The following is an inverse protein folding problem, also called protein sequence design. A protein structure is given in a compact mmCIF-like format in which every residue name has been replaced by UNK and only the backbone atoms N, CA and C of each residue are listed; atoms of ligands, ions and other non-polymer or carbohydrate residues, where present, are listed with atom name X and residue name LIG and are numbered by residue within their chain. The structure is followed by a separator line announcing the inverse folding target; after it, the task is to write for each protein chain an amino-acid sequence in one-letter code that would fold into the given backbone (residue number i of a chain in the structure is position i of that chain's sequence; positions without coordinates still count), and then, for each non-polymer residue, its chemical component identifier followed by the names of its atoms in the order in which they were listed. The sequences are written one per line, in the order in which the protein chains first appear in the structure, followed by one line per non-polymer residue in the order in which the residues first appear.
data_IF_169553932885
#
_entry.id   IF_169553932885
#
_cell.length_a   1.000
_cell.length_b   1.000
_cell.length_c   1.000
_cell.angle_alpha   90.00
_cell.angle_beta   90.00
_cell.angle_gamma   90.00
#
_symmetry.space_group_name_H-M   'P 1'
#
loop_
_entity.id
_entity.type
_entity.pdbx_description
1 polymer ?
#
# COMPACT_ATOMS: atom_id res chain seq x y z
N UNK A 1 -12.16 19.36 -1.23
CA UNK A 1 -11.39 18.11 -0.99
C UNK A 1 -11.68 18.21 0.90
N UNK A 2 -11.70 17.23 0.85
CA UNK A 2 -12.11 16.58 2.85
C UNK A 2 -10.80 16.73 3.18
N UNK A 3 -10.65 18.07 4.08
CA UNK A 3 -9.36 18.42 4.89
C UNK A 3 -8.99 17.57 5.54
N UNK A 4 -10.13 16.69 6.69
CA UNK A 4 -10.09 15.31 7.41
C UNK A 4 -9.44 14.45 7.01
N UNK A 5 -9.98 13.38 6.01
CA UNK A 5 -9.48 12.84 5.17
C UNK A 5 -8.50 13.15 4.37
N UNK A 6 -7.93 14.29 4.26
CA UNK A 6 -6.73 14.49 3.74
C UNK A 6 -5.65 14.26 4.68
N UNK A 7 -5.47 14.95 5.99
CA UNK A 7 -4.94 14.81 7.22
C UNK A 7 -4.48 13.46 7.81
N UNK A 8 -5.71 11.94 7.29
CA UNK A 8 -5.53 11.12 7.80
C UNK A 8 -4.63 9.95 6.78
N UNK A 9 -4.98 10.34 5.28
CA UNK A 9 -4.35 9.97 4.58
C UNK A 9 -2.63 10.23 5.17
N UNK A 10 -2.30 11.76 4.87
CA UNK A 10 -0.79 12.16 5.12
C UNK A 10 -0.49 11.12 6.29
N UNK A 11 -1.13 11.46 7.19
CA UNK A 11 -0.90 10.67 9.02
C UNK A 11 -0.16 9.36 8.32
N UNK A 12 -1.19 8.03 7.86
CA UNK A 12 -0.97 7.19 7.29
C UNK A 12 0.07 6.54 6.07
N UNK A 13 0.66 8.02 5.38
CA UNK A 13 1.56 7.81 4.16
C UNK A 13 2.76 7.60 5.20
N UNK A 14 2.86 8.69 5.73
CA UNK A 14 3.51 9.68 6.74
C UNK A 14 4.21 8.15 7.91
N UNK A 15 3.39 8.24 8.24
CA UNK A 15 3.39 6.67 9.27
C UNK A 15 4.26 5.46 8.88
N UNK A 16 3.71 5.13 7.73
CA UNK A 16 4.72 3.81 6.76
C UNK A 16 6.24 4.34 6.34
N UNK A 17 6.40 5.68 5.85
CA UNK A 17 7.61 6.03 5.33
C UNK A 17 8.71 6.04 6.58
N UNK A 18 8.06 6.45 7.57
CA UNK A 18 8.74 6.92 9.31
C UNK A 18 9.38 6.02 9.76
N UNK A 19 8.98 4.60 9.20
CA UNK A 19 8.85 2.88 9.55
C UNK A 19 9.91 2.70 8.81
N UNK A 20 9.85 3.12 7.24
CA UNK A 20 11.19 2.61 6.40
C UNK A 20 12.28 3.14 6.69
N UNK A 21 12.14 4.80 6.68
CA UNK A 21 13.13 5.13 7.37
C UNK A 21 13.91 5.00 8.23
N UNK A 22 13.01 4.15 9.01
CA UNK A 22 14.05 4.09 10.70
C UNK A 22 14.59 2.84 10.71
N UNK A 23 14.41 1.93 10.00
CA UNK A 23 15.45 0.68 9.75
C UNK A 23 16.68 1.08 9.42
N UNK A 24 17.96 -0.16 9.79
CA UNK A 24 18.84 -0.16 9.69
C UNK A 24 19.81 -1.32 9.10
N UNK A 25 20.17 -0.85 7.77
CA UNK A 25 19.96 0.22 6.94
C UNK A 25 18.88 0.65 6.54
N UNK A 26 18.39 2.40 6.52
CA UNK A 26 17.29 2.93 6.24
C UNK A 26 16.46 2.09 4.93
N UNK A 27 15.40 2.20 4.60
CA UNK A 27 14.76 1.57 3.58
C UNK A 27 13.75 2.90 2.71
N UNK A 28 14.25 2.68 1.63
CA UNK A 28 14.25 3.86 0.59
C UNK A 28 12.77 3.56 -0.60
N UNK A 29 11.77 3.86 -0.50
CA UNK A 29 10.40 3.30 -1.12
C UNK A 29 10.88 3.72 -2.57
N UNK A 30 11.21 4.57 -2.77
CA UNK A 30 11.90 5.01 -4.26
C UNK A 30 10.71 5.32 -5.15
N UNK A 31 9.57 5.17 -5.40
CA UNK A 31 8.55 4.77 -6.19
C UNK A 31 7.33 5.93 -5.85
N UNK A 32 7.39 6.28 -5.09
CA UNK A 32 6.07 6.83 -4.47
C UNK A 32 5.24 7.90 -5.32
N UNK A 33 3.97 7.50 -5.91
CA UNK A 33 3.09 8.48 -6.52
C UNK A 33 1.54 7.75 -6.09
N UNK A 34 0.82 8.86 -6.51
CA UNK A 34 -0.55 8.64 -6.80
C UNK A 34 -1.01 7.27 -6.66
N UNK A 35 -0.56 6.68 -8.13
CA UNK A 35 -0.65 5.47 -8.49
C UNK A 35 -0.07 4.37 -7.70
N UNK A 36 0.62 4.27 -6.71
CA UNK A 36 1.28 3.31 -5.60
C UNK A 36 0.39 2.88 -4.28
N UNK A 37 -0.46 4.47 -4.02
CA UNK A 37 -1.08 4.81 -2.73
C UNK A 37 -2.42 4.33 -3.17
N UNK A 38 -2.46 2.72 -2.05
CA UNK A 38 -4.17 2.12 -2.15
C UNK A 38 -4.85 2.46 -0.98
N UNK A 39 -5.94 3.11 -1.27
CA UNK A 39 -6.87 3.04 0.05
C UNK A 39 -7.80 2.00 -0.22
N UNK A 40 -7.69 1.38 0.76
CA UNK A 40 -8.88 0.17 1.36
C UNK A 40 -10.17 0.37 1.62
N UNK A 41 -11.36 -0.43 1.52
CA UNK A 41 -12.71 -0.23 1.71
C UNK A 41 -12.61 0.17 3.30
N UNK A 42 -12.08 0.19 3.86
CA UNK A 42 -11.63 0.20 5.77
C UNK A 42 -11.08 1.58 5.50
N UNK A 43 -10.62 2.22 5.08
CA UNK A 43 -10.06 3.41 4.87
C UNK A 43 -8.69 3.51 5.02
N UNK A 44 -8.34 2.27 5.15
CA UNK A 44 -6.50 2.03 5.61
C UNK A 44 -5.51 2.07 3.90
N UNK A 45 -4.55 3.04 4.30
CA UNK A 45 -3.65 3.49 3.32
C UNK A 45 -2.83 2.56 3.14
N UNK A 46 -2.50 1.61 2.41
CA UNK A 46 -0.95 0.48 2.14
C UNK A 46 -0.51 1.66 0.72
N UNK A 47 0.70 1.57 1.00
CA UNK A 47 1.66 1.86 -0.21
C UNK A 47 2.25 0.63 -0.73
N UNK A 48 1.71 0.27 -1.88
CA UNK A 48 2.71 -0.37 -3.05
C UNK A 48 3.99 -0.45 -3.40
N UNK A 49 5.00 -1.27 -2.65
CA UNK A 49 6.58 -1.69 -2.85
C UNK A 49 6.26 -2.66 -3.66
N UNK A 50 7.14 -2.32 -4.94
CA UNK A 50 8.65 -3.44 -5.20
C UNK A 50 9.33 -2.38 -6.12
N UNK A 51 9.88 -1.93 -5.83
CA UNK A 51 11.42 -1.19 -5.76
C UNK A 51 12.65 -1.54 -4.37
N UNK A 52 13.59 -2.24 -4.87
CA UNK A 52 14.75 -2.01 -3.63
C UNK A 52 15.76 -1.70 -4.59
N UNK A 53 16.54 -0.58 -4.14
CA UNK A 53 17.59 -0.04 -4.96
C UNK A 53 18.64 -0.78 -4.73
N UNK A 54 18.57 -1.69 -3.71
CA UNK A 54 19.10 -2.80 -3.10
C UNK A 54 19.49 -3.61 -3.77
N UNK A 55 18.68 -4.61 -5.25
CA UNK A 55 18.72 -5.26 -5.86
C UNK A 55 19.52 -4.48 -7.30
N UNK A 56 19.45 -2.81 -7.12
CA UNK A 56 19.92 -2.33 -8.83
C UNK A 56 21.12 -2.79 -8.02
N UNK A 57 22.06 -2.67 -7.24
CA UNK A 57 23.20 -2.61 -7.08
C UNK A 57 23.78 -4.13 -7.11
N UNK A 58 22.74 -5.24 -6.89
CA UNK A 58 23.14 -6.90 -7.13
C UNK A 58 22.45 -7.54 -8.13
N UNK A 59 21.19 -6.94 -9.09
CA UNK A 59 20.62 -7.55 -10.31
C UNK A 59 20.97 -6.50 -11.69
N UNK A 60 22.30 -5.67 -11.23
CA UNK A 60 23.01 -5.06 -12.66
C UNK A 60 22.34 -5.53 -14.16
N UNK A 61 22.16 -6.41 -14.26
CA UNK A 61 22.07 -7.18 -15.80
C UNK A 61 20.50 -7.41 -16.45
N UNK A 62 19.57 -7.96 -15.01
CA UNK A 62 18.18 -8.36 -15.72
C UNK A 62 17.00 -7.86 -15.85
N UNK A 63 17.54 -6.74 -15.15
CA UNK A 63 16.16 -5.94 -14.72
C UNK A 63 15.92 -4.13 -15.72
N UNK A 64 16.79 -4.30 -16.84
CA UNK A 64 16.72 -2.83 -17.65
C UNK A 64 15.77 -3.13 -18.61
N UNK A 65 14.95 -3.88 -18.93
CA UNK A 65 14.34 -4.12 -20.10
C UNK A 65 12.93 -3.06 -19.69
N UNK A 66 11.89 -3.57 -18.97
CA UNK A 66 10.52 -3.20 -18.65
C UNK A 66 10.46 -2.15 -18.02
N UNK A 67 11.14 -1.60 -16.97
CA UNK A 67 10.74 -0.79 -15.63
C UNK A 67 11.18 0.33 -16.08
N UNK A 68 11.72 0.80 -17.11
CA UNK A 68 12.25 2.23 -17.74
C UNK A 68 11.41 2.40 -18.61
N UNK A 69 10.33 1.46 -18.71
CA UNK A 69 8.89 2.13 -19.54
C UNK A 69 7.93 3.12 -18.59
N UNK A 70 7.45 2.53 -17.57
CA UNK A 70 6.53 3.16 -16.36
C UNK A 70 7.31 4.65 -15.62
N UNK A 71 8.96 4.83 -16.14
CA UNK A 71 9.81 5.47 -15.42
C UNK A 71 9.71 6.63 -16.51
N UNK A 72 9.65 6.75 -18.09
CA UNK A 72 9.88 7.23 -19.07
C UNK A 72 8.89 7.91 -19.35
N UNK A 73 7.60 7.31 -18.90
CA UNK A 73 5.70 8.36 -18.86
C UNK A 73 6.25 10.04 -18.21
N UNK A 74 6.40 10.86 -19.71
CA UNK A 74 6.85 12.26 -19.00
C UNK A 74 5.56 12.66 -18.06
N UNK A 75 4.52 12.41 -18.36
CA UNK A 75 3.38 12.43 -17.39
C UNK A 75 3.79 12.37 -15.47
N UNK A 76 4.62 11.35 -15.27
CA UNK A 76 5.29 10.93 -13.67
C UNK A 76 6.37 11.66 -12.99
N UNK A 77 6.85 12.77 -14.63
CA UNK A 77 8.32 12.83 -13.39
C UNK A 77 8.31 13.76 -12.38
N UNK A 78 6.95 14.46 -12.22
CA UNK A 78 6.98 15.86 -10.94
C UNK A 78 7.02 14.73 -9.85
N UNK A 79 6.78 13.68 -9.85
CA UNK A 79 6.59 12.61 -8.44
C UNK A 79 8.10 12.67 -7.78
N UNK A 80 8.96 12.33 -8.89
CA UNK A 80 10.82 12.76 -8.64
C UNK A 80 11.26 13.58 -7.85
N UNK A 81 12.15 13.94 -6.72
CA UNK A 81 12.86 14.73 -6.60
C UNK A 81 14.41 14.77 -7.28
N UNK A 82 14.68 16.21 -7.47
CA UNK A 82 15.79 16.64 -8.54
C UNK A 82 16.73 16.34 -8.04
N UNK A 83 17.21 15.43 -7.30
CA UNK A 83 18.33 14.51 -6.68
C UNK A 83 18.16 13.25 -7.63
N UNK A 84 17.00 12.96 -7.52
CA UNK A 84 16.77 11.38 -7.77
C UNK A 84 17.59 10.67 -9.35
N UNK A 85 18.05 9.25 -8.88
CA UNK A 85 19.00 8.52 -9.47
C UNK A 85 20.57 9.16 -9.35
N UNK A 86 21.02 10.89 -8.38
CA UNK A 86 22.23 10.86 -8.53
C UNK A 86 22.90 10.19 -7.47
N UNK A 87 24.44 9.83 -7.23
CA UNK A 87 25.07 8.91 -6.39
C UNK A 87 25.03 9.92 -5.09
N UNK A 88 23.69 9.52 -4.55
CA UNK A 88 23.53 10.42 -2.88
C UNK A 88 22.23 10.24 -2.75
N UNK A 89 21.26 9.60 -3.29
CA UNK A 89 20.33 9.73 -3.06
C UNK A 89 19.61 9.13 -1.37
N UNK A 90 18.99 9.87 -0.62
CA UNK A 90 18.75 9.64 0.73
C UNK A 90 17.10 8.94 0.61
N UNK A 91 16.83 8.55 2.43
CA UNK A 91 15.36 8.82 2.43
C UNK A 91 14.46 10.30 2.01
N UNK A 92 15.28 11.20 1.97
CA UNK A 92 14.23 12.46 1.39
C UNK A 92 13.61 12.18 0.26
N UNK A 93 14.52 11.70 -0.75
CA UNK A 93 13.46 11.71 -1.91
C UNK A 93 11.94 11.41 -1.93
N UNK A 94 11.95 10.29 -0.82
CA UNK A 94 10.54 9.98 -0.29
C UNK A 94 9.77 10.67 -0.14
N UNK A 95 10.32 12.05 0.58
CA UNK A 95 9.93 13.12 1.22
C UNK A 95 8.91 14.15 0.13
N UNK A 96 9.86 14.53 -0.56
CA UNK A 96 9.63 15.22 -2.08
C UNK A 96 8.31 14.64 -2.68
N UNK A 97 8.16 13.40 -3.37
CA UNK A 97 7.52 12.42 -4.05
C UNK A 97 6.15 12.44 -2.85
N UNK A 98 6.34 12.53 -1.50
CA UNK A 98 5.22 12.38 -0.47
C UNK A 98 4.54 14.08 -0.74
N UNK A 99 5.15 14.96 -0.66
CA UNK A 99 4.87 16.70 -0.97
C UNK A 99 4.42 16.11 -2.02
N UNK A 100 4.22 16.09 -3.32
CA UNK A 100 3.58 15.70 -4.68
C UNK A 100 2.56 15.24 -4.23
N UNK A 101 2.20 14.20 -4.20
CA UNK A 101 1.11 13.19 -3.78
C UNK A 101 0.01 13.50 -2.91
N UNK A 102 0.87 14.46 -1.87
CA UNK A 102 -0.36 15.75 -0.69
C UNK A 102 -0.77 16.44 -1.58
N UNK A 103 0.25 17.26 -2.48
CA UNK A 103 -0.58 18.04 -3.16
C UNK A 103 -1.47 18.04 -4.12
N UNK A 104 -1.03 16.98 -4.69
CA UNK A 104 -2.23 16.35 -6.07
C UNK A 104 -3.59 15.64 -5.52
N UNK A 105 -3.68 15.18 -4.57
CA UNK A 105 -4.81 14.79 -3.22
C UNK A 105 -5.50 16.18 -2.43
N UNK A 106 -4.55 17.15 -2.41
CA UNK A 106 -5.47 18.40 -2.31
C UNK A 106 -5.43 19.26 -3.53
N UNK A 107 -5.49 19.53 -4.21
CA UNK A 107 -6.04 20.00 -5.77
C UNK A 107 -6.55 19.63 -6.80
N UNK A 108 -6.83 18.07 -6.48
CA UNK A 108 -6.93 17.11 -7.24
C UNK A 108 -5.97 16.28 -8.33
N UNK A 109 -5.73 17.67 -9.22
CA UNK A 109 -4.51 17.07 -10.35
C UNK A 109 -3.48 18.33 -10.33
N UNK A 110 -2.49 18.46 -10.40
CA UNK A 110 -1.87 19.25 -10.85
C UNK A 110 -1.86 19.68 -12.56
N UNK A 111 -2.28 20.35 -12.63
CA UNK A 111 -2.67 20.97 -14.32
C UNK A 111 -0.98 21.64 -14.46
N UNK A 112 -0.62 20.98 -15.77
CA UNK A 112 0.36 21.07 -16.49
C UNK A 112 -0.32 22.25 -17.43
N UNK A 113 1.30 23.30 -17.48
CA UNK A 113 0.83 24.65 -17.74
C UNK A 113 0.74 24.34 -19.84
N UNK A 114 0.27 23.11 -20.40
CA UNK A 114 0.28 23.14 -21.76
C UNK A 114 1.26 22.14 -22.57
N UNK A 115 2.22 21.63 -21.50
CA UNK A 115 3.41 20.71 -22.03
C UNK A 115 2.59 19.33 -21.05
N UNK A 116 3.30 18.04 -21.52
CA UNK A 116 2.59 17.18 -21.45
C UNK A 116 3.44 16.76 -20.29
N UNK A 117 4.38 17.36 -19.76
CA UNK A 117 5.03 17.11 -18.11
C UNK A 117 4.32 18.46 -16.98
N UNK A 118 4.04 18.19 -16.13
CA UNK A 118 4.05 19.17 -14.63
C UNK A 118 5.16 20.05 -14.53
N UNK A 119 5.42 21.03 -14.90
CA UNK A 119 6.58 22.00 -14.54
C UNK A 119 6.68 22.18 -12.93
N UNK A 120 8.28 22.96 -12.27
CA UNK A 120 7.88 23.65 -11.36
C UNK A 120 7.22 24.37 -11.15
N UNK A 121 6.78 25.36 -11.88
CA UNK A 121 6.43 26.45 -12.15
C UNK A 121 4.87 25.91 -11.24
N UNK A 122 4.37 25.07 -11.46
CA UNK A 122 2.74 24.58 -11.73
C UNK A 122 2.23 23.98 -10.38
N UNK A 123 3.98 23.53 -10.11
CA UNK A 123 3.98 22.96 -8.69
C UNK A 123 3.88 23.82 -7.49
N UNK A 124 4.78 25.00 -8.13
CA UNK A 124 4.54 26.50 -7.49
C UNK A 124 3.20 27.07 -6.79
N UNK A 125 2.60 27.11 -8.31
CA UNK A 125 1.26 27.81 -8.47
C UNK A 125 0.20 27.02 -7.72
N UNK A 126 0.59 25.49 -7.78
CA UNK A 126 -0.57 24.60 -7.27
C UNK A 126 -0.51 24.55 -5.34
N UNK A 127 0.76 24.59 -5.05
CA UNK A 127 1.25 25.15 -3.56
C UNK A 127 0.42 26.38 -3.26
N UNK A 128 0.49 27.21 -3.79
CA UNK A 128 0.16 28.47 -3.43
C UNK A 128 -1.88 28.89 -3.79
N UNK A 129 -1.80 27.72 -4.52
CA UNK A 129 -3.11 28.02 -4.60
C UNK A 129 -4.64 27.42 -3.39
N UNK A 130 -3.62 26.76 -2.34
CA UNK A 130 -4.33 26.38 -1.78
C UNK A 130 -4.37 27.33 -0.23
N UNK A 131 -6.01 26.93 0.04
CA UNK A 131 -6.69 27.97 1.18
C UNK A 131 -5.77 27.70 2.88
N UNK A 132 -5.10 26.73 3.16
CA UNK A 132 -5.27 26.32 4.38
C UNK A 132 -3.69 27.04 4.43
N UNK A 133 -3.08 27.75 4.96
CA UNK A 133 -1.95 28.58 5.13
C UNK A 133 -0.92 27.27 5.75
N UNK A 134 -1.37 26.25 6.70
CA UNK A 134 -1.00 25.35 7.19
C UNK A 134 -0.88 24.09 6.17
N UNK A 135 -1.32 23.78 5.46
CA UNK A 135 -1.25 23.17 4.52
C UNK A 135 -0.43 23.67 3.53
N UNK A 136 -0.34 24.92 2.87
CA UNK A 136 0.40 25.25 2.19
C UNK A 136 2.04 24.97 2.70
N UNK A 137 2.56 25.52 3.88
CA UNK A 137 3.47 25.78 4.93
C UNK A 137 4.14 24.18 4.83
N UNK A 138 2.97 23.24 5.32
CA UNK A 138 3.53 21.91 4.60
C UNK A 138 3.93 21.02 4.04
N UNK A 139 3.52 21.35 2.82
CA UNK A 139 3.71 21.07 1.14
C UNK A 139 4.75 21.54 0.96
N UNK A 140 4.61 22.43 0.73
CA UNK A 140 6.12 23.65 0.56
C UNK A 140 7.39 22.89 1.11
N UNK A 141 7.48 23.04 3.06
CA UNK A 141 8.54 21.86 3.14
C UNK A 141 8.86 21.08 2.42
N UNK A 142 7.91 19.77 1.82
CA UNK A 142 7.99 18.80 1.42
C UNK A 142 9.18 18.84 -0.12
N UNK A 143 8.50 19.57 -0.78
CA UNK A 143 8.74 20.16 -2.13
C UNK A 143 9.98 20.59 -2.06
N UNK A 144 10.50 21.17 -1.36
CA UNK A 144 11.96 22.21 -1.15
C UNK A 144 12.97 21.46 -2.02
N UNK A 145 13.82 21.77 -3.20
CA UNK A 145 14.79 21.53 -3.91
C UNK A 145 16.28 20.80 -3.27
N UNK A 146 16.48 21.65 -2.10
CA UNK A 146 17.79 21.31 -1.43
C UNK A 146 17.14 20.14 -0.21
N UNK A 147 17.67 18.92 -0.86
CA UNK A 147 16.59 17.65 0.15
C UNK A 147 17.68 17.66 1.53
N UNK A 148 18.81 17.82 1.49
CA UNK A 148 18.73 18.30 3.23
C UNK A 148 17.86 19.48 4.40
N UNK A 149 16.98 20.27 3.38
CA UNK A 149 16.25 21.21 4.02
C UNK A 149 15.07 20.41 4.44
N UNK A 150 14.58 19.18 4.05
CA UNK A 150 13.63 18.90 3.89
C UNK A 150 13.50 18.25 5.30
N UNK A 151 12.19 18.20 5.49
CA UNK A 151 11.68 17.77 7.36
C UNK A 151 11.91 15.94 7.21
N UNK A 152 12.16 15.27 8.11
CA UNK A 152 11.94 13.71 8.14
C UNK A 152 10.30 13.49 8.01
N UNK A 153 10.09 12.62 7.46
CA UNK A 153 8.70 11.80 7.77
C UNK A 153 8.21 11.69 9.07
N UNK A 154 9.32 11.42 10.22
CA UNK A 154 8.89 11.74 11.25
C UNK A 154 8.74 13.44 12.21
N UNK A 155 9.18 14.50 11.47
CA UNK A 155 8.91 15.50 11.68
C UNK A 155 7.88 15.95 11.05
N UNK A 156 7.32 15.82 10.13
CA UNK A 156 6.11 15.76 9.39
C UNK A 156 5.16 15.55 10.54
N UNK A 157 4.94 14.37 11.00
CA UNK A 157 4.14 13.63 12.13
C UNK A 157 3.36 14.88 13.23
N UNK A 158 4.68 15.45 13.05
CA UNK A 158 4.31 16.27 14.67
C UNK A 158 4.00 18.14 13.57
N UNK A 159 3.88 18.02 12.60
CA UNK A 159 2.80 19.42 11.97
C UNK A 159 1.86 19.35 12.49
N UNK A 160 1.51 21.06 12.79
CA UNK A 160 0.11 20.88 13.21
C UNK A 160 -0.61 20.89 12.52
N UNK A 161 -0.68 20.82 11.13
CA UNK A 161 -1.98 20.67 10.34
C UNK A 161 -2.20 19.49 10.29
N UNK A 162 -1.57 18.47 10.84
CA UNK A 162 -2.08 16.91 10.82
C UNK A 162 -2.51 16.28 12.15
N UNK A 163 -2.70 17.42 13.65
CA UNK A 163 -3.11 17.42 14.79
C UNK A 163 -5.14 16.94 14.76
N UNK A 164 -5.74 16.52 14.01
CA UNK A 164 -6.87 15.92 13.92
C UNK A 164 -7.68 15.21 15.68
N UNK A 165 -6.09 14.87 16.30
CA UNK A 165 -6.78 14.32 17.58
C UNK A 165 -6.00 14.52 17.96
N UNK A 166 -6.32 15.01 19.67
CA UNK A 166 -5.52 15.06 20.90
C UNK A 166 -4.76 14.05 20.94
N UNK A 167 -3.21 14.27 21.39
CA UNK A 167 -2.55 13.04 21.61
C UNK A 167 -2.87 12.05 22.60
N UNK A 168 -3.20 12.82 23.76
CA UNK A 168 -4.24 12.03 25.04
C UNK A 168 -4.77 11.40 24.99
N UNK A 169 -6.00 12.00 23.92
CA UNK A 169 -7.35 11.42 23.63
C UNK A 169 -6.57 9.68 22.46
N UNK A 170 -5.78 10.40 21.41
CA UNK A 170 -5.46 9.18 21.29
C UNK A 170 -4.68 8.19 21.84
N UNK A 171 -4.06 8.48 22.58
CA UNK A 171 -3.93 7.81 23.84
C UNK A 171 -4.59 6.46 24.81
N UNK A 172 -5.28 7.32 24.98
CA UNK A 172 -6.41 6.90 25.63
C UNK A 172 -7.62 5.65 25.07
N UNK A 173 -7.18 5.88 23.91
CA UNK A 173 -8.44 4.72 23.23
C UNK A 173 -7.12 4.21 22.38
N UNK A 174 -6.12 3.80 22.25
CA UNK A 174 -5.26 2.83 22.41
C UNK A 174 -5.18 1.96 23.88
N UNK A 175 -4.94 3.01 24.78
CA UNK A 175 -4.71 1.92 26.17
C UNK A 175 -6.37 1.76 26.04
N UNK A 176 -7.42 1.96 26.37
CA UNK A 176 -8.67 1.11 26.09
C UNK A 176 -8.89 0.34 25.51
N UNK A 177 -8.71 0.11 24.23
CA UNK A 177 -8.92 -1.11 23.09
C UNK A 177 -8.09 -2.23 23.73
N UNK A 178 -6.62 -1.66 24.37
CA UNK A 178 -5.84 -2.63 23.93
C UNK A 178 -5.81 -3.16 25.74
N UNK A 179 -6.89 -2.61 26.65
CA UNK A 179 -7.56 -3.22 27.69
C UNK A 179 -8.67 -3.98 28.17
N UNK A 180 -9.31 -3.78 26.85
CA UNK A 180 -11.08 -4.02 26.77
C UNK A 180 -11.16 -4.94 27.57
N UNK A 181 -10.71 -6.24 27.70
CA UNK A 181 -10.83 -7.41 28.34
C UNK A 181 -10.70 -7.45 29.79
N UNK A 182 -10.43 -6.23 30.66
CA UNK A 182 -10.51 -5.68 31.38
C UNK A 182 -11.32 -4.74 32.29
N UNK A 183 -12.32 -4.36 31.26
CA UNK A 183 -13.06 -3.43 31.41
C UNK A 183 -14.60 -4.22 31.13
N UNK A 184 -15.66 -3.96 32.06
CA UNK A 184 -17.31 -3.78 31.52
C UNK A 184 -17.65 -3.35 30.23
N UNK A 185 -18.19 -4.42 30.06
CA UNK A 185 -19.16 -4.24 28.34
C UNK A 185 -19.67 -2.80 28.13
N UNK A 186 -20.37 -2.37 29.50
CA UNK A 186 -21.19 -1.40 29.46
C UNK A 186 -20.48 0.22 29.91
N UNK A 187 -19.12 0.08 30.30
CA UNK A 187 -18.14 0.92 31.32
C UNK A 187 -18.47 2.17 30.63
N UNK A 188 -18.30 2.11 29.17
CA UNK A 188 -18.29 3.34 28.30
C UNK A 188 -19.28 4.40 28.14
N UNK A 189 -20.96 3.37 27.49
CA UNK A 189 -21.94 3.82 27.78
C UNK A 189 -22.38 4.13 29.33
N UNK A 190 -22.56 3.71 30.53
CA UNK A 190 -22.80 3.90 31.57
C UNK A 190 -22.28 5.48 32.01
N UNK A 191 -20.31 5.62 31.47
CA UNK A 191 -20.11 6.64 32.06
C UNK A 191 -20.35 8.06 30.93
N UNK A 192 -20.66 7.76 29.92
CA UNK A 192 -21.13 8.88 29.02
C UNK A 192 -22.41 9.31 28.95
N UNK A 193 -23.39 8.40 29.30
CA UNK A 193 -24.71 9.22 29.76
C UNK A 193 -25.04 9.49 30.72
N UNK A 194 -24.13 10.01 31.48
CA UNK A 194 -24.57 10.97 33.23
C UNK A 194 -23.41 12.30 33.20
N UNK A 195 -23.56 12.87 31.94
CA UNK A 195 -22.40 13.94 32.28
C UNK A 195 -23.60 15.30 32.31
N UNK A 196 -23.76 16.04 32.84
CA UNK A 196 -24.86 17.42 32.61
C UNK A 196 -23.68 18.36 31.92
N UNK A 197 -24.45 18.53 30.93
CA UNK A 197 -23.80 19.22 29.65
C UNK A 197 -22.91 20.55 30.33
N UNK A 198 -23.40 21.35 31.58
CA UNK A 198 -23.18 22.25 32.75
C UNK A 198 -22.63 22.21 33.05
N UNK A 199 -21.98 20.75 33.84
CA UNK A 199 -21.04 20.15 34.67
C UNK A 199 -19.80 21.06 34.78
N UNK A 200 -19.06 21.51 35.28
CA UNK A 200 -17.98 22.25 35.47
C UNK A 200 -16.72 21.02 35.40
N UNK A 201 -15.72 20.64 33.97
CA UNK A 201 -14.65 19.83 34.01
C UNK A 201 -13.46 20.54 34.82
N UNK A 202 -13.17 21.61 34.53
CA UNK A 202 -12.59 22.08 35.23
C UNK A 202 -12.48 23.54 35.34
N UNK A 203 -12.20 23.83 36.56
CA UNK A 203 -11.44 25.75 37.08
C UNK A 203 -10.19 25.50 37.66
N UNK A 204 -9.99 27.24 37.12
CA UNK A 204 -9.02 27.73 37.15
C UNK A 204 -9.15 29.08 37.63
N UNK A 205 -8.52 29.25 38.96
CA UNK A 205 -8.72 30.36 39.66
C UNK A 205 -7.77 31.43 39.27
N UNK A 206 -7.96 32.53 39.77
CA UNK A 206 -6.80 33.37 39.51
C UNK A 206 -6.85 34.40 40.91
N UNK A 207 -6.08 35.31 41.17
CA UNK A 207 -5.93 36.05 42.35
C UNK A 207 -6.26 37.49 42.04
N UNK A 208 -6.05 38.27 40.09
CA UNK A 208 -6.12 39.37 39.68
C UNK A 208 -6.71 39.12 38.57
N UNK A 209 -7.99 38.51 38.61
CA UNK A 209 -8.69 38.42 36.87
C UNK A 209 -9.82 36.83 37.70
N UNK A 210 -10.69 37.26 36.47
CA UNK A 210 -11.92 36.27 36.99
C UNK A 210 -11.22 34.95 36.66
N UNK A 211 -12.03 34.03 37.69
CA UNK A 211 -11.35 32.52 37.46
C UNK A 211 -12.51 31.93 35.70
N UNK A 212 -11.73 31.14 35.49
CA UNK A 212 -11.79 30.36 34.19
C UNK A 212 -12.25 28.88 34.03
N UNK A 213 -13.71 28.85 33.89
CA UNK A 213 -14.27 27.57 33.94
C UNK A 213 -14.64 27.04 32.79
N UNK A 214 -14.35 25.40 32.58
CA UNK A 214 -14.23 24.78 31.14
C UNK A 214 -15.55 23.77 31.95
N UNK A 215 -16.30 23.81 30.96
CA UNK A 215 -18.06 22.93 31.03
C UNK A 215 -17.58 21.52 29.97
N UNK A 216 -18.38 21.00 30.07
CA UNK A 216 -18.41 19.87 29.35
C UNK A 216 -19.02 20.24 27.83
N UNK A 217 -19.77 21.13 28.07
CA UNK A 217 -20.76 21.73 26.66
C UNK A 217 -19.64 22.00 26.09
N UNK A 218 -18.21 22.71 26.32
CA UNK A 218 -17.33 23.64 25.82
C UNK A 218 -16.04 22.57 24.84
N UNK A 219 -16.55 21.24 24.83
CA UNK A 219 -16.27 20.20 24.33
C UNK A 219 -16.94 19.31 23.24
N UNK A 220 -16.54 19.58 22.15
CA UNK A 220 -17.42 18.73 20.95
C UNK A 220 -17.94 17.69 21.27
N UNK A 221 -19.14 17.04 20.78
CA UNK A 221 -19.52 15.47 21.30
C UNK A 221 -18.85 14.71 20.47
N UNK A 222 -17.71 13.76 20.90
CA UNK A 222 -16.88 13.21 20.45
C UNK A 222 -17.95 11.34 20.23
N UNK A 223 -18.38 11.07 18.56
CA UNK A 223 -18.76 9.92 18.19
C UNK A 223 -17.29 8.69 18.45
N UNK A 224 -17.83 8.39 20.21
CA UNK A 224 -16.90 7.49 20.66
C UNK A 224 -16.51 6.14 20.57
N UNK A 225 -17.92 6.08 19.32
CA UNK A 225 -17.81 4.42 19.21
C UNK A 225 -17.13 4.16 17.83
N UNK A 226 -17.03 5.44 16.71
CA UNK A 226 -16.76 5.26 15.63
C UNK A 226 -15.35 5.73 15.68
N UNK A 227 -14.89 7.06 16.84
CA UNK A 227 -13.14 7.38 17.26
C UNK A 227 -12.46 5.48 17.61
N UNK A 228 -13.52 5.29 18.37
CA UNK A 228 -12.38 3.78 18.55
C UNK A 228 -12.58 2.74 17.79
N UNK A 229 -13.51 2.82 16.75
CA UNK A 229 -13.46 1.95 15.47
C UNK A 229 -12.54 2.31 14.61
N UNK A 230 -12.56 3.76 14.66
CA UNK A 230 -11.20 4.16 13.40
C UNK A 230 -9.64 4.07 14.41
N UNK A 231 -9.84 4.41 15.49
CA UNK A 231 -8.64 4.14 16.67
C UNK A 231 -7.79 2.23 16.12
N UNK A 232 -8.89 1.22 16.44
CA UNK A 232 -8.76 -0.28 16.39
C UNK A 232 -7.96 -0.88 15.34
N UNK A 233 -9.16 -0.03 13.74
CA UNK A 233 -8.58 0.00 12.37
C UNK A 233 -7.29 0.13 12.10
N UNK A 234 -6.50 0.98 12.79
CA UNK A 234 -5.45 1.52 12.43
C UNK A 234 -5.45 2.84 11.82
N UNK A 235 -6.79 3.64 11.26
CA UNK A 235 -7.07 4.96 10.82
C UNK A 235 -6.23 5.76 12.10
N UNK A 236 -5.87 5.58 12.82
CA UNK A 236 -4.91 6.75 14.01
C UNK A 236 -3.84 5.74 14.89
N UNK A 237 -2.80 5.83 13.92
CA UNK A 237 -1.56 4.75 14.77
C UNK A 237 -0.81 5.58 15.73
N UNK A 238 -0.76 4.81 17.20
CA UNK A 238 0.06 5.25 17.96
C UNK A 238 1.44 5.21 17.80
N UNK A 239 2.19 6.13 16.98
CA UNK A 239 3.44 5.84 16.55
C UNK A 239 4.60 6.63 17.50
N UNK A 240 3.95 7.81 18.54
CA UNK A 240 4.53 8.30 18.92
C UNK A 240 4.80 7.96 20.93
N UNK A 241 5.12 6.73 20.75
CA UNK A 241 5.11 6.90 22.67
C UNK A 241 6.17 5.46 23.09
N UNK A 242 6.48 4.93 21.55
CA UNK A 242 7.36 3.83 21.79
C UNK A 242 9.11 4.72 21.75
N UNK A 243 9.64 4.33 22.76
CA UNK A 243 11.26 4.95 22.34
C UNK A 243 11.87 4.26 22.01
N UNK A 244 11.62 2.74 21.81
CA UNK A 244 12.15 1.72 20.62
C UNK A 244 11.31 0.71 20.29
N UNK A 245 11.04 1.03 18.62
CA UNK A 245 10.55 0.32 18.07
C UNK A 245 11.31 -1.03 18.63
N UNK A 246 10.34 -2.05 18.66
CA UNK A 246 10.77 -3.87 18.47
C UNK A 246 10.90 -3.53 16.90
N UNK A 247 12.25 -3.77 16.17
CA UNK A 247 12.04 -4.43 14.96
C UNK A 247 11.31 -5.46 15.68
N UNK A 248 10.17 -5.49 14.18
CA UNK A 248 9.39 -6.73 13.97
C UNK A 248 10.51 -7.69 13.90
N UNK A 249 10.42 -8.74 15.15
CA UNK A 249 10.85 -10.21 14.42
C UNK A 249 10.59 -10.01 13.31
N UNK A 250 11.80 -10.80 12.12
CA UNK A 250 11.25 -10.86 11.27
C UNK A 250 10.24 -11.69 10.95
N UNK A 251 9.47 -11.00 10.14
CA UNK A 251 7.96 -12.30 9.78
C UNK A 251 8.66 -13.48 9.97
N UNK A 252 8.31 -14.63 10.61
CA UNK A 252 9.35 -15.76 9.95
C UNK A 252 8.73 -15.69 8.54
N UNK A 253 9.52 -15.94 7.64
CA UNK A 253 9.39 -16.24 5.99
C UNK A 253 8.26 -16.99 6.05
N UNK A 254 7.23 -16.42 5.73
CA UNK A 254 6.02 -16.88 5.38
C UNK A 254 6.10 -18.20 5.22
N UNK A 255 5.79 -19.53 6.03
CA UNK A 255 5.76 -20.74 6.31
C UNK A 255 5.32 -20.80 4.77
N UNK A 256 6.32 -21.89 3.66
CA UNK A 256 5.88 -21.99 2.44
C UNK A 256 4.31 -23.23 2.65
N UNK A 257 3.60 -22.80 2.34
CA UNK A 257 2.28 -23.25 2.90
C UNK A 257 2.11 -24.74 2.54
N UNK A 258 2.99 -25.72 2.57
CA UNK A 258 3.31 -27.07 2.78
C UNK A 258 3.30 -27.39 4.05
N UNK A 259 3.42 -26.53 5.18
CA UNK A 259 2.91 -27.12 6.31
C UNK A 259 1.62 -26.57 7.73
N UNK A 260 0.79 -26.28 7.17
CA UNK A 260 -0.54 -25.70 7.70
C UNK A 260 -0.78 -27.07 7.89
N UNK A 261 -0.70 -27.24 9.42
CA UNK A 261 -2.16 -28.52 10.04
C UNK A 261 -3.23 -28.04 9.74
N UNK A 262 -3.71 -28.48 8.57
CA UNK A 262 -5.35 -28.31 8.79
C UNK A 262 -6.29 -28.28 10.23
N UNK A 263 -6.03 -26.93 10.83
CA UNK A 263 -7.30 -26.59 12.12
C UNK A 263 -8.36 -27.16 11.39
N UNK A 264 -8.65 -27.92 11.37
CA UNK A 264 -10.79 -28.58 10.70
C UNK A 264 -11.78 -26.91 11.64
N UNK A 265 -11.73 -26.37 11.16
CA UNK A 265 -13.41 -25.11 11.21
C UNK A 265 -14.53 -26.79 10.62
N UNK A 266 -15.23 -26.68 11.55
CA UNK A 266 -16.93 -27.59 10.69
C UNK A 266 -17.39 -27.20 9.43
N UNK A 267 -16.78 -26.39 9.25
CA UNK A 267 -17.77 -25.76 7.49
C UNK A 267 -16.83 -25.01 6.54
N UNK A 268 -16.73 -25.85 5.59
CA UNK A 268 -15.56 -25.21 4.62
C UNK A 268 -16.09 -23.99 4.02
N UNK A 269 -15.41 -22.77 4.03
CA UNK A 269 -16.08 -21.48 3.26
C UNK A 269 -15.71 -21.83 1.54
N UNK A 270 -16.97 -21.43 1.33
CA UNK A 270 -17.15 -21.98 -0.35
C UNK A 270 -15.34 -21.62 -1.18
N UNK A 271 -15.32 -22.24 -1.56
CA UNK A 271 -13.81 -22.26 -2.50
C UNK A 271 -14.59 -21.35 -3.70
N UNK A 272 -14.10 -20.03 -3.62
CA UNK A 272 -14.59 -19.41 -5.28
C UNK A 272 -13.95 -19.87 -6.68
N UNK A 273 -15.09 -20.41 -7.16
CA UNK A 273 -14.67 -21.20 -8.52
C UNK A 273 -14.39 -19.82 -9.57
N UNK A 274 -13.41 -20.49 -10.55
CA UNK A 274 -13.14 -19.52 -11.58
C UNK A 274 -13.82 -19.54 -12.85
N UNK A 275 -15.01 -18.34 -12.45
CA UNK A 275 -15.98 -18.86 -14.00
C UNK A 275 -15.48 -18.24 -15.53
N UNK A 276 -14.34 -17.22 -15.82
CA UNK A 276 -13.55 -16.81 -16.53
C UNK A 276 -13.15 -17.37 -17.15
N UNK A 277 -13.65 -17.13 -18.76
CA UNK A 277 -12.74 -18.45 -20.03
C UNK A 277 -11.65 -17.58 -20.12
N UNK A 278 -10.63 -18.62 -20.47
CA UNK A 278 -8.97 -18.35 -21.03
C UNK A 278 -9.31 -18.23 -22.65
N UNK A 279 -8.57 -16.89 -22.97
CA UNK A 279 -9.22 -16.72 -24.50
C UNK A 279 -7.46 -16.79 -24.98
N UNK A 280 -6.29 -16.60 -24.51
CA UNK A 280 -5.21 -16.93 -25.03
C UNK A 280 -3.91 -17.50 -24.02
N UNK A 281 -3.38 -18.26 -24.52
CA UNK A 281 -2.15 -18.59 -23.54
C UNK A 281 -0.96 -18.95 -24.31
N UNK A 282 -0.03 -18.39 -23.49
CA UNK A 282 1.30 -18.53 -24.35
C UNK A 282 2.10 -19.49 -23.09
N UNK A 283 3.15 -20.35 -23.81
CA UNK A 283 4.16 -21.26 -22.70
C UNK A 283 4.84 -20.71 -23.35
N UNK A 284 6.16 -19.89 -22.43
CA UNK A 284 7.65 -20.49 -22.70
C UNK A 284 8.38 -21.36 -21.80
N UNK A 285 9.03 -21.92 -22.79
CA UNK A 285 9.65 -23.30 -22.25
C UNK A 285 11.41 -22.98 -22.13
N UNK A 286 11.72 -23.27 -20.68
CA UNK A 286 13.28 -22.65 -20.94
C UNK A 286 14.09 -23.91 -19.77
N UNK A 287 14.99 -25.27 -20.41
CA UNK A 287 15.96 -25.69 -20.10
C UNK A 287 16.74 -25.64 -19.07
N UNK A 288 16.47 -25.62 -17.54
CA UNK A 288 17.84 -25.61 -16.69
C UNK A 288 18.54 -26.74 -15.99
N UNK A 289 19.70 -26.78 -15.23
CA UNK A 289 20.49 -27.40 -14.85
C UNK A 289 19.75 -28.76 -14.04
N UNK A 290 18.76 -28.30 -13.36
CA UNK A 290 18.07 -28.93 -12.54
C UNK A 290 16.61 -29.66 -13.02
N UNK A 291 16.07 -29.18 -14.28
CA UNK A 291 14.82 -29.41 -14.86
C UNK A 291 14.28 -28.57 -16.06
N UNK A 292 13.22 -28.34 -16.56
CA UNK A 292 12.59 -27.52 -17.82
C UNK A 292 11.97 -26.56 -16.59
N UNK A 293 12.08 -25.56 -16.64
CA UNK A 293 11.54 -24.38 -16.26
C UNK A 293 9.96 -23.50 -17.53
N UNK A 294 9.01 -23.83 -17.02
CA UNK A 294 8.30 -23.56 -17.66
C UNK A 294 7.79 -22.22 -17.55
N UNK A 295 7.25 -21.33 -18.22
CA UNK A 295 6.48 -19.79 -17.98
C UNK A 295 5.35 -20.02 -19.05
N UNK A 296 4.15 -19.99 -17.92
CA UNK A 296 2.72 -20.15 -18.50
C UNK A 296 2.61 -18.46 -18.25
N UNK A 297 2.01 -17.82 -19.51
CA UNK A 297 1.11 -16.37 -19.33
C UNK A 297 -0.08 -16.97 -19.99
N UNK A 298 -1.12 -16.32 -19.41
CA UNK A 298 -3.05 -16.73 -19.63
C UNK A 298 -3.56 -15.29 -19.91
N UNK A 299 -3.74 -15.19 -20.73
CA UNK A 299 -4.91 -13.97 -21.21
C UNK A 299 -6.61 -14.51 -20.75
N UNK A 300 -7.11 -13.61 -19.58
CA UNK A 300 -7.95 -14.28 -19.50
C UNK A 300 -9.51 -13.01 -19.92
N UNK A 301 -10.44 -13.18 -20.80
CA UNK A 301 -11.42 -12.13 -20.66
C UNK A 301 -12.21 -12.00 -19.50
N UNK A 302 -12.81 -10.69 -19.16
CA UNK A 302 -13.49 -10.54 -18.43
C UNK A 302 -14.94 -10.08 -19.15
N UNK A 303 -16.29 -10.55 -18.47
CA UNK A 303 -17.47 -9.76 -19.38
C UNK A 303 -17.17 -8.30 -19.13
N UNK A 304 -17.62 -7.53 -20.26
CA UNK A 304 -17.01 -6.14 -19.66
C UNK A 304 -15.30 -5.99 -20.37
N UNK A 305 -15.12 -6.31 -21.52
CA UNK A 305 -14.00 -6.39 -22.13
C UNK A 305 -12.76 -5.70 -21.85
N UNK A 306 -12.15 -6.12 -20.53
CA UNK A 306 -11.19 -6.13 -19.37
C UNK A 306 -10.31 -7.12 -19.64
N UNK A 307 -9.65 -7.36 -19.93
CA UNK A 307 -8.19 -8.31 -20.32
C UNK A 307 -7.01 -8.30 -19.18
N UNK A 308 -7.46 -9.66 -18.22
CA UNK A 308 -6.48 -9.83 -17.36
C UNK A 308 -5.52 -10.33 -17.73
N UNK A 309 -4.53 -10.32 -17.50
CA UNK A 309 -2.81 -10.81 -17.54
C UNK A 309 -2.23 -11.30 -16.51
N UNK A 310 -2.23 -12.81 -16.57
CA UNK A 310 -1.71 -13.76 -15.55
C UNK A 310 -0.34 -14.47 -15.74
N UNK A 311 0.35 -14.49 -15.41
CA UNK A 311 1.53 -14.83 -15.43
C UNK A 311 1.82 -15.66 -14.37
N UNK A 312 2.58 -17.28 -14.44
CA UNK A 312 3.04 -18.48 -13.68
C UNK A 312 3.77 -18.78 -14.13
N UNK A 313 4.96 -18.87 -13.39
CA UNK A 313 6.26 -19.98 -13.31
C UNK A 313 6.45 -21.21 -12.96
N UNK A 314 6.36 -22.21 -13.20
CA UNK A 314 7.11 -23.66 -12.45
C UNK A 314 7.87 -24.06 -12.88
N UNK A 315 8.96 -24.96 -12.29
CA UNK A 315 9.28 -25.74 -12.59
C UNK A 315 8.41 -27.48 -12.80
N UNK A 316 9.03 -28.03 -14.17
CA UNK A 316 7.93 -28.91 -14.72
C UNK A 316 9.17 -30.05 -14.54
N UNK A 317 8.62 -30.88 -13.80
CA UNK A 317 9.65 -32.60 -13.96
C UNK A 317 9.06 -33.32 -15.21
N UNK A 318 9.70 -34.59 -15.61
CA UNK A 318 9.32 -35.36 -16.49
C UNK A 318 8.26 -36.20 -16.25
N UNK A 319 8.13 -36.32 -15.32
CA UNK A 319 6.69 -37.27 -14.14
C UNK A 319 5.59 -36.29 -14.04
N UNK A 320 5.51 -35.10 -14.66
CA UNK A 320 4.40 -34.17 -14.30
C UNK A 320 3.23 -34.82 -15.22
N UNK A 321 2.03 -34.90 -15.08
CA UNK A 321 1.09 -34.51 -15.82
C UNK A 321 0.65 -33.86 -15.97
N UNK A 322 0.19 -33.53 -17.47
CA UNK A 322 -0.28 -32.09 -18.10
C UNK A 322 -1.77 -32.08 -17.78
N UNK A 323 -2.43 -33.26 -16.96
CA UNK A 323 -3.52 -33.33 -16.67
C UNK A 323 -3.66 -32.76 -15.01
N UNK A 324 -3.00 -33.03 -14.70
CA UNK A 324 -2.92 -33.07 -13.42
C UNK A 324 -2.19 -31.15 -13.16
N UNK A 325 -1.26 -30.72 -13.87
CA UNK A 325 -0.75 -29.69 -13.90
C UNK A 325 -2.21 -28.57 -13.91
N UNK A 326 -3.02 -28.79 -14.99
CA UNK A 326 -4.11 -28.20 -15.62
C UNK A 326 -5.17 -28.06 -14.01
N UNK A 327 -5.45 -29.35 -13.48
CA UNK A 327 -6.27 -29.80 -12.87
C UNK A 327 -5.87 -28.85 -11.46
N UNK A 328 -5.34 -28.60 -11.00
CA UNK A 328 -4.23 -27.79 -9.84
C UNK A 328 -4.62 -25.96 -10.41
N UNK A 329 -4.44 -25.39 -11.08
CA UNK A 329 -4.63 -24.27 -12.11
C UNK A 329 -6.38 -24.47 -11.78
N UNK A 330 -7.45 -25.48 -11.81
CA UNK A 330 -8.29 -25.24 -11.44
C UNK A 330 -8.88 -24.91 -10.15
N UNK A 331 -7.92 -26.07 -9.63
CA UNK A 331 -8.37 -26.10 -7.85
C UNK A 331 -7.71 -24.80 -7.00
N UNK A 332 -6.94 -23.79 -7.88
CA UNK A 332 -6.11 -22.58 -7.74
C UNK A 332 -7.02 -21.10 -7.67
N UNK A 333 -8.38 -21.38 -8.70
CA UNK A 333 -8.95 -20.69 -9.47
C UNK A 333 -8.43 -20.07 -10.18
N UNK A 334 -7.21 -20.35 -11.39
CA UNK A 334 -6.59 -19.72 -12.26
C UNK A 334 -7.34 -19.72 -13.37
N UNK A 335 -8.28 -21.29 -13.84
CA UNK A 335 -8.82 -21.27 -15.24
C UNK A 335 -9.99 -21.86 -14.89
N UNK A 336 -10.95 -21.47 -15.35
CA UNK A 336 -12.14 -22.00 -15.28
C UNK A 336 -12.07 -23.66 -15.45
N UNK A 337 -13.20 -24.50 -15.09
CA UNK A 337 -13.25 -25.86 -14.85
C UNK A 337 -13.71 -26.50 -16.46
N UNK A 338 -14.10 -25.31 -17.31
CA UNK A 338 -14.56 -25.62 -18.73
C UNK A 338 -13.47 -25.54 -19.60
N UNK A 339 -12.34 -24.85 -19.02
CA UNK A 339 -10.90 -24.95 -19.95
C UNK A 339 -10.19 -26.11 -19.18
N UNK A 340 -9.95 -26.82 -18.62
CA UNK A 340 -9.43 -27.99 -17.95
C UNK A 340 -8.96 -28.73 -18.61
N UNK A 341 -9.51 -29.25 -19.79
CA UNK A 341 -9.25 -30.44 -21.04
C UNK A 341 -8.40 -29.63 -22.08
N UNK A 342 -8.40 -28.35 -22.03
CA UNK A 342 -8.51 -27.85 -23.17
C UNK A 342 -7.07 -27.26 -22.91
N UNK A 343 -7.04 -26.99 -21.46
CA UNK A 343 -5.39 -26.55 -21.44
C UNK A 343 -4.29 -27.46 -21.12
N UNK A 344 -4.61 -28.97 -20.56
CA UNK A 344 -4.39 -30.04 -20.23
C UNK A 344 -3.68 -30.83 -21.66
N UNK A 345 -4.46 -30.67 -23.00
CA UNK A 345 -3.87 -31.06 -24.10
C UNK A 345 -2.91 -29.92 -24.92
N UNK A 346 -3.34 -28.59 -24.54
CA UNK A 346 -1.95 -27.62 -24.88
C UNK A 346 -0.94 -27.65 -24.68
N UNK A 347 -0.70 -28.09 -23.02
CA UNK A 347 0.83 -28.69 -21.78
C UNK A 347 0.97 -29.18 -22.52
N UNK A 348 0.21 -30.65 -22.87
CA UNK A 348 0.75 -32.11 -23.57
C UNK A 348 1.22 -31.88 -24.89
N UNK A 349 1.17 -31.23 -25.68
CA UNK A 349 1.29 -30.54 -27.41
C UNK A 349 2.86 -29.79 -26.86
N UNK A 350 2.99 -28.80 -26.02
CA UNK A 350 4.01 -27.61 -25.82
C UNK A 350 4.97 -28.89 -25.39
N UNK A 351 5.07 -29.35 -24.04
CA UNK A 351 5.86 -30.29 -23.42
C UNK A 351 6.33 -31.42 -24.31
N UNK A 352 5.55 -31.95 -25.10
CA UNK A 352 5.86 -33.38 -25.92
C UNK A 352 6.94 -32.72 -27.40
N UNK A 353 6.67 -31.54 -27.81
CA UNK A 353 7.52 -31.00 -28.73
C UNK A 353 9.11 -30.33 -28.14
N UNK A 354 8.56 -30.25 -26.79
CA UNK A 354 10.41 -29.44 -26.09
C UNK A 354 10.85 -30.61 -25.51
N UNK A 355 10.42 -32.07 -25.06
CA UNK A 355 11.53 -32.86 -25.02
C UNK A 355 11.82 -34.18 -26.08
N UNK A 356 10.50 -33.88 -27.32
CA UNK A 356 11.65 -34.36 -28.80
C UNK A 356 12.60 -33.71 -29.03
N UNK A 357 12.78 -32.68 -28.58
CA UNK A 357 13.68 -31.67 -29.49
C UNK A 357 13.26 -31.19 -30.76
N UNK A 358 11.93 -31.67 -30.98
CA UNK A 358 11.69 -31.23 -32.59
C UNK A 358 11.02 -29.77 -32.61
N UNK A 359 11.24 -28.69 -31.60
CA UNK A 359 10.76 -27.54 -31.75
C UNK A 359 11.85 -26.41 -32.12
N UNK A 360 11.67 -25.59 -32.58
CA UNK A 360 13.09 -24.41 -32.93
C UNK A 360 12.49 -23.17 -32.44
N UNK A 361 11.44 -23.10 -31.80
CA UNK A 361 10.99 -22.50 -31.00
C UNK A 361 10.93 -22.24 -29.29
N UNK A 362 11.39 -21.69 -28.26
CA UNK A 362 11.14 -22.26 -26.64
C UNK A 362 9.41 -21.76 -26.46
N UNK A 363 9.03 -20.97 -27.36
CA UNK A 363 7.46 -20.34 -26.97
C UNK A 363 6.30 -20.89 -28.16
N UNK A 364 5.55 -21.29 -27.55
CA UNK A 364 4.04 -22.15 -27.73
C UNK A 364 3.21 -21.01 -27.61
N UNK A 365 2.05 -20.93 -28.34
CA UNK A 365 0.65 -20.01 -28.24
C UNK A 365 -0.51 -20.49 -29.13
N UNK A 366 -1.62 -20.30 -28.14
CA UNK A 366 -3.21 -20.99 -28.63
C UNK A 366 -3.61 -20.31 -28.11
N UNK A 367 -4.83 -19.54 -29.15
CA UNK A 367 -5.81 -19.33 -28.82
C UNK A 367 -7.34 -19.67 -28.96
N UNK A 368 -7.84 -19.61 -27.62
CA UNK A 368 -8.93 -20.58 -27.00
C UNK A 368 -10.32 -19.81 -27.39
N UNK A 369 -11.12 -20.52 -27.81
CA UNK A 369 -12.28 -19.69 -28.39
C UNK A 369 -13.54 -20.30 -27.29
#
# INVERSE_FOLDING_TARGET
MNVKAWKRWCTQILSALSYLHSCDPPIIHGNLTCDTIFIQHNGLIKIGSVWHRLFVNVFAEAIHGNVHQHRDEVRNQHFFAPEYGIAGDDYAIDIFSFGICALEMAVLEIQANGDNAVSKEAIDHAGQSLEDPLMREFIQSCVLTEAKTRPTAHDLLFHRVLFEVHSLKLLAAHCFINNQYLLPENCVEEKTKSFDPNGIMAEINHRDRPGVHLKYSHVSPLELDKFLEDVKNGIYPLMNFASQRPHPIPRALSLSQEQMETVKTPTPEPQETETRKVVQIHCNLEANEEGTRILLSFFTLKAVDIVLHRQLSCDVLPSDSPKDLASELVHHAFISEEDCEKLACFLEDALCKHWSGTSTSPTAMAVMY
#
